data_IF_085551370125
#
_entry.id   IF_085551370125
#
_cell.length_a   1.000
_cell.length_b   1.000
_cell.length_c   1.000
_cell.angle_alpha   90.00
_cell.angle_beta   90.00
_cell.angle_gamma   90.00
#
_symmetry.space_group_name_H-M   'P 1'
#
loop_
_entity.id
_entity.type
_entity.pdbx_description
1 polymer ?
#
# COMPACT_ATOMS: atom_id res chain seq x y z
N UNK A 1 -8.55 22.17 7.47
CA UNK A 1 -7.43 21.31 8.62
C UNK A 1 -7.07 20.10 8.05
N UNK A 2 -5.37 19.96 7.73
CA UNK A 2 -4.54 19.30 7.05
C UNK A 2 -4.79 17.96 8.06
N UNK A 3 -4.60 17.02 7.39
CA UNK A 3 -3.77 15.44 7.68
C UNK A 3 -2.93 15.84 8.70
N UNK A 4 -2.07 16.51 8.62
CA UNK A 4 -0.93 16.68 9.77
C UNK A 4 -1.19 17.45 11.45
N UNK A 5 -2.75 17.92 11.06
CA UNK A 5 -3.81 18.08 12.41
C UNK A 5 -4.43 17.09 12.73
N UNK A 6 -4.65 16.51 11.70
CA UNK A 6 -5.12 14.77 12.58
C UNK A 6 -4.72 14.18 13.61
N UNK A 7 -3.15 14.17 13.22
CA UNK A 7 -2.24 13.82 14.39
C UNK A 7 -1.99 13.92 15.89
N UNK A 8 -2.77 15.41 15.78
CA UNK A 8 -2.42 16.12 16.90
C UNK A 8 -3.85 15.96 17.87
N UNK A 9 -4.31 14.73 18.26
CA UNK A 9 -5.06 14.38 19.32
C UNK A 9 -4.42 15.78 20.51
N UNK A 10 -5.46 16.22 21.82
CA UNK A 10 -4.97 16.99 22.41
C UNK A 10 -4.51 15.94 23.43
N UNK A 11 -3.38 16.55 24.30
CA UNK A 11 -3.44 16.04 25.12
C UNK A 11 -2.02 15.02 25.74
N UNK A 12 -1.79 14.81 27.08
CA UNK A 12 -0.90 13.73 28.06
C UNK A 12 -0.74 12.45 26.98
N UNK A 13 -1.94 12.00 26.57
CA UNK A 13 -1.30 10.51 25.76
C UNK A 13 -0.69 10.24 24.75
N UNK A 14 -1.27 11.80 23.55
CA UNK A 14 0.02 11.70 22.35
C UNK A 14 1.59 11.89 22.70
N UNK A 15 1.35 12.80 23.82
CA UNK A 15 3.07 12.68 24.44
C UNK A 15 3.55 11.43 24.80
N UNK A 16 3.20 10.45 25.69
CA UNK A 16 3.40 9.32 25.99
C UNK A 16 3.41 8.45 25.61
N UNK A 17 2.27 8.43 24.23
CA UNK A 17 2.47 7.64 23.11
C UNK A 17 3.30 7.67 22.69
N UNK A 18 4.06 9.14 22.28
CA UNK A 18 5.53 9.28 21.42
C UNK A 18 6.34 9.08 22.15
N UNK A 19 6.74 9.10 23.26
CA UNK A 19 7.48 8.94 24.27
C UNK A 19 7.84 7.53 24.32
N UNK A 20 6.95 6.73 24.09
CA UNK A 20 6.87 4.95 24.05
C UNK A 20 7.32 4.87 22.74
N UNK A 21 6.78 5.27 22.02
CA UNK A 21 7.25 4.89 20.47
C UNK A 21 8.60 5.30 20.43
N UNK A 22 9.26 6.75 20.93
CA UNK A 22 10.33 6.71 20.65
C UNK A 22 11.44 5.86 21.49
N UNK A 23 10.91 5.42 22.56
CA UNK A 23 11.58 4.15 23.66
C UNK A 23 12.07 2.83 22.75
N UNK A 24 10.97 2.59 22.27
CA UNK A 24 10.65 1.76 21.40
C UNK A 24 11.27 1.68 19.87
N UNK A 25 11.47 2.33 19.45
CA UNK A 25 12.11 2.72 18.08
C UNK A 25 13.90 2.85 18.51
N UNK A 26 14.45 3.41 19.57
CA UNK A 26 15.55 3.42 20.23
C UNK A 26 16.11 2.13 20.83
N UNK A 27 14.95 1.28 21.21
CA UNK A 27 15.39 0.25 22.14
C UNK A 27 15.65 -1.24 21.65
N UNK A 28 15.64 -2.23 21.98
CA UNK A 28 15.84 -3.60 21.66
C UNK A 28 14.76 -4.41 20.99
N UNK A 29 13.71 -3.82 21.38
CA UNK A 29 12.03 -4.56 20.74
C UNK A 29 12.29 -4.98 19.10
N UNK A 30 12.88 -4.21 18.59
CA UNK A 30 13.30 -4.69 17.02
C UNK A 30 13.89 -5.99 16.52
N UNK A 31 14.67 -6.27 17.83
CA UNK A 31 15.76 -7.37 17.57
C UNK A 31 14.99 -8.82 18.46
N UNK A 32 14.29 -8.45 19.38
CA UNK A 32 13.45 -9.20 20.10
C UNK A 32 12.03 -9.79 19.41
N UNK A 33 11.86 -8.75 18.99
CA UNK A 33 10.07 -9.15 17.50
C UNK A 33 10.79 -10.23 16.96
N UNK A 34 11.66 -9.69 16.02
CA UNK A 34 12.49 -10.26 14.91
C UNK A 34 12.66 -12.27 15.86
N UNK A 35 13.34 -11.96 16.70
CA UNK A 35 13.94 -13.32 17.13
C UNK A 35 12.49 -14.06 17.46
N UNK A 36 11.42 -13.57 18.32
CA UNK A 36 10.67 -14.44 18.80
C UNK A 36 9.80 -14.87 18.04
N UNK A 37 9.66 -13.78 16.64
CA UNK A 37 8.92 -14.58 15.20
C UNK A 37 9.73 -15.35 14.83
N UNK A 38 11.13 -15.39 14.96
CA UNK A 38 11.70 -16.46 13.93
C UNK A 38 11.58 -18.03 14.71
N UNK A 39 11.47 -18.31 16.45
CA UNK A 39 10.89 -18.99 17.35
C UNK A 39 9.35 -19.38 17.00
N UNK A 40 8.44 -18.66 16.71
CA UNK A 40 7.24 -19.09 16.66
C UNK A 40 6.84 -20.26 15.90
N UNK A 41 6.10 -21.12 16.51
CA UNK A 41 5.67 -22.32 15.31
C UNK A 41 4.77 -21.98 14.24
N UNK A 42 4.90 -22.59 12.83
CA UNK A 42 4.82 -22.38 11.41
C UNK A 42 2.93 -22.36 11.41
N UNK A 43 2.15 -23.18 12.05
CA UNK A 43 1.02 -22.82 12.33
C UNK A 43 -0.02 -21.97 12.94
N UNK A 44 1.32 -20.95 13.77
CA UNK A 44 0.61 -19.85 14.47
C UNK A 44 0.70 -18.50 13.97
N UNK A 45 -0.56 -19.03 12.58
CA UNK A 45 -0.63 -17.50 11.68
C UNK A 45 -0.88 -16.42 12.51
N UNK A 46 -1.90 -16.71 13.69
CA UNK A 46 -2.45 -15.21 14.68
C UNK A 46 -0.73 -14.33 14.94
N UNK A 47 -0.14 -15.17 15.52
CA UNK A 47 0.88 -14.14 16.48
C UNK A 47 1.88 -14.12 15.49
N UNK A 48 2.06 -15.14 14.35
CA UNK A 48 2.49 -14.28 13.40
C UNK A 48 2.53 -12.69 12.66
N UNK A 49 0.91 -12.93 12.27
CA UNK A 49 0.34 -11.92 11.55
C UNK A 49 0.84 -10.15 13.16
N UNK A 50 0.25 -10.92 13.77
CA UNK A 50 0.29 -9.92 15.14
C UNK A 50 1.78 -9.21 14.97
N UNK A 51 2.64 -10.32 15.20
CA UNK A 51 3.80 -9.26 15.27
C UNK A 51 4.61 -8.64 14.25
N UNK A 52 3.90 -9.09 12.70
CA UNK A 52 4.21 -8.60 11.60
C UNK A 52 3.54 -7.50 11.40
N UNK A 53 2.53 -7.34 12.18
CA UNK A 53 1.52 -5.98 12.02
C UNK A 53 2.22 -5.21 12.80
N UNK A 54 2.51 -5.47 14.63
CA UNK A 54 2.94 -4.37 15.21
C UNK A 54 4.50 -3.46 14.68
N UNK A 55 5.39 -4.39 13.65
CA UNK A 55 6.76 -4.36 13.49
C UNK A 55 6.49 -3.25 12.14
N UNK A 56 5.35 -3.67 11.52
CA UNK A 56 5.00 -2.49 10.47
C UNK A 56 4.54 -1.05 11.19
N UNK A 57 3.92 -1.06 12.09
CA UNK A 57 3.04 -0.25 12.84
C UNK A 57 4.37 0.47 13.40
N UNK A 58 5.35 0.30 13.80
CA UNK A 58 6.48 0.69 14.15
C UNK A 58 7.44 1.05 13.11
N UNK A 59 7.53 0.57 12.55
CA UNK A 59 8.75 1.06 10.92
C UNK A 59 7.19 2.34 10.85
N UNK A 60 6.67 2.17 10.61
CA UNK A 60 5.21 3.59 9.72
C UNK A 60 5.65 4.50 10.54
N UNK A 61 5.00 4.45 11.70
CA UNK A 61 5.11 5.75 12.75
C UNK A 61 6.80 6.40 13.15
N UNK A 62 7.58 5.44 13.22
CA UNK A 62 9.40 6.00 12.75
C UNK A 62 9.45 7.10 11.87
N UNK A 63 9.36 6.19 10.45
CA UNK A 63 9.20 6.64 9.03
C UNK A 63 8.71 8.16 9.13
N UNK A 64 7.09 8.16 9.22
CA UNK A 64 6.67 9.22 9.37
C UNK A 64 6.78 10.45 10.52
N UNK A 65 7.77 10.18 11.29
CA UNK A 65 7.83 11.09 12.26
C UNK A 65 8.40 12.29 11.58
N UNK A 66 8.34 13.42 12.63
CA UNK A 66 8.70 14.89 11.99
C UNK A 66 10.12 14.93 12.62
N UNK A 67 10.78 14.38 13.23
CA UNK A 67 12.18 14.53 13.68
C UNK A 67 12.96 13.41 12.34
N UNK A 68 14.22 14.17 11.74
CA UNK A 68 14.60 13.45 10.55
C UNK A 68 15.49 12.26 11.16
N UNK A 69 16.32 12.85 12.18
CA UNK A 69 16.88 11.33 12.93
C UNK A 69 16.23 10.14 13.61
N UNK A 70 14.93 10.75 13.84
CA UNK A 70 13.76 9.55 14.36
C UNK A 70 13.37 8.58 13.02
N UNK A 71 13.40 9.24 11.87
CA UNK A 71 12.89 8.84 10.41
C UNK A 71 14.19 7.36 10.12
N UNK A 72 15.44 8.27 9.99
CA UNK A 72 16.79 7.41 10.04
C UNK A 72 16.68 6.31 10.71
N UNK A 73 16.33 6.46 12.08
CA UNK A 73 16.56 5.32 12.90
C UNK A 73 15.90 4.22 12.80
N UNK A 74 14.82 4.73 12.17
CA UNK A 74 13.14 3.94 11.48
C UNK A 74 13.60 2.96 10.39
N UNK A 75 14.35 3.43 9.48
CA UNK A 75 14.52 2.91 8.24
C UNK A 75 15.16 1.73 8.67
N UNK A 76 16.44 1.18 9.91
CA UNK A 76 16.56 0.24 10.30
C UNK A 76 15.68 -1.18 10.32
N UNK A 77 14.33 -0.49 10.37
CA UNK A 77 13.20 -1.57 10.63
C UNK A 77 12.76 -2.31 9.40
N UNK A 78 13.01 -1.69 8.33
CA UNK A 78 12.90 -2.05 6.84
C UNK A 78 13.26 -3.28 6.66
N UNK A 79 14.66 -3.46 6.49
CA UNK A 79 15.05 -5.09 6.21
C UNK A 79 15.07 -6.27 7.14
N UNK A 80 14.93 -5.90 8.19
CA UNK A 80 14.05 -6.73 9.50
C UNK A 80 12.48 -7.10 9.12
N UNK A 81 11.98 -6.26 8.81
CA UNK A 81 10.23 -6.42 8.85
C UNK A 81 10.20 -7.18 7.09
N UNK A 82 10.69 -6.74 6.35
CA UNK A 82 11.17 -7.97 5.18
C UNK A 82 11.78 -9.33 4.91
N UNK A 83 12.66 -9.56 6.19
CA UNK A 83 13.13 -10.98 6.52
C UNK A 83 12.04 -11.29 7.22
N UNK A 84 11.52 -11.03 7.97
CA UNK A 84 10.03 -11.50 8.67
C UNK A 84 8.82 -11.95 7.73
N UNK A 85 8.86 -11.12 6.78
CA UNK A 85 7.99 -11.33 5.28
C UNK A 85 8.46 -12.42 5.06
N UNK A 86 9.68 -12.80 4.06
CA UNK A 86 10.01 -13.84 3.36
C UNK A 86 10.06 -15.40 4.50
N UNK A 87 10.50 -15.13 5.67
CA UNK A 87 10.30 -16.71 6.64
C UNK A 87 9.12 -16.41 7.18
N UNK A 88 7.49 -15.64 7.13
CA UNK A 88 6.76 -15.83 7.25
C UNK A 88 5.67 -17.07 6.63
N UNK A 89 5.67 -17.99 7.23
CA UNK A 89 4.31 -18.95 6.96
C UNK A 89 2.87 -18.12 6.46
N UNK A 90 3.18 -17.28 6.35
CA UNK A 90 1.80 -16.17 6.23
C UNK A 90 1.26 -16.45 4.29
N UNK A 91 3.18 -16.10 3.92
CA UNK A 91 2.99 -16.14 2.71
C UNK A 91 2.44 -17.76 1.51
N UNK A 92 2.92 -18.70 2.04
CA UNK A 92 2.27 -20.01 2.28
C UNK A 92 0.36 -19.97 2.29
N UNK A 93 0.06 -19.45 3.44
CA UNK A 93 -1.26 -19.48 3.64
C UNK A 93 -1.84 -18.48 2.46
N UNK A 94 -1.56 -17.54 2.00
CA UNK A 94 -2.09 -16.59 0.69
C UNK A 94 -1.88 -17.54 -0.86
N UNK A 95 -1.11 -18.67 -0.77
CA UNK A 95 -1.66 -19.70 -1.87
C UNK A 95 -2.41 -20.93 -1.77
N UNK A 96 -2.27 -21.44 -0.52
CA UNK A 96 -3.23 -22.46 -0.26
C UNK A 96 -4.49 -22.67 0.51
N UNK A 97 -5.18 -21.48 1.16
CA UNK A 97 -5.84 -20.54 1.43
C UNK A 97 -7.08 -20.83 -0.04
N UNK A 98 -8.28 -21.77 0.47
CA UNK A 98 -9.45 -22.20 -0.16
C UNK A 98 -10.75 -21.31 -0.07
N UNK A 99 -11.56 -20.57 -0.74
CA UNK A 99 -12.80 -19.79 -0.03
C UNK A 99 -13.66 -21.17 0.14
N UNK A 100 -14.64 -20.71 1.07
CA UNK A 100 -15.74 -21.87 1.20
C UNK A 100 -16.76 -22.23 0.01
N UNK A 101 -16.83 -23.05 -0.33
CA UNK A 101 -17.26 -23.25 -1.84
C UNK A 101 -18.57 -23.78 -1.68
N UNK A 102 -19.61 -23.46 -0.53
CA UNK A 102 -20.75 -24.32 -0.44
C UNK A 102 -21.59 -23.00 1.02
N UNK A 103 -22.78 -22.91 0.46
CA UNK A 103 -23.26 -22.33 2.05
C UNK A 103 -23.65 -22.49 2.79
N UNK A 104 -23.48 -24.20 3.15
CA UNK A 104 -23.01 -24.68 4.44
C UNK A 104 -22.26 -24.66 4.93
N UNK A 105 -20.95 -24.37 4.66
CA UNK A 105 -19.88 -24.13 5.19
C UNK A 105 -19.60 -22.56 5.42
N UNK A 106 -20.99 -21.65 5.54
CA UNK A 106 -20.78 -20.74 5.44
C UNK A 106 -21.14 -20.01 6.86
N UNK A 107 -20.46 -20.37 8.16
CA UNK A 107 -20.69 -19.69 9.39
C UNK A 107 -19.84 -18.59 10.05
N UNK A 108 -19.66 -18.63 11.11
CA UNK A 108 -19.05 -18.18 12.30
C UNK A 108 -17.62 -18.38 12.30
N UNK A 109 -17.30 -19.74 12.05
CA UNK A 109 -15.65 -19.81 11.98
C UNK A 109 -15.40 -19.38 10.92
N UNK A 110 -16.26 -19.98 10.15
CA UNK A 110 -15.48 -19.69 8.12
C UNK A 110 -15.21 -18.12 8.13
N UNK A 111 -16.01 -17.57 8.97
CA UNK A 111 -15.95 -16.12 8.30
C UNK A 111 -14.67 -15.63 9.05
N UNK A 112 -14.34 -15.97 10.61
CA UNK A 112 -13.19 -15.23 11.13
C UNK A 112 -12.24 -16.22 10.69
N UNK A 113 -11.87 -17.02 10.01
CA UNK A 113 -10.79 -17.60 9.20
C UNK A 113 -10.56 -16.74 7.84
N UNK A 114 -11.78 -16.47 6.97
CA UNK A 114 -11.77 -15.27 6.18
C UNK A 114 -11.36 -14.04 6.31
N UNK A 115 -11.86 -13.73 7.58
CA UNK A 115 -11.12 -12.57 8.15
C UNK A 115 -10.10 -12.29 8.76
N UNK A 116 -9.19 -13.30 8.68
CA UNK A 116 -8.16 -13.43 9.42
C UNK A 116 -6.89 -13.45 7.44
N UNK A 117 -7.25 -14.41 7.16
CA UNK A 117 -6.67 -14.58 5.87
C UNK A 117 -6.76 -13.25 5.44
N UNK A 118 -7.65 -12.32 4.91
CA UNK A 118 -8.20 -10.79 4.47
C UNK A 118 -7.33 -10.06 5.06
N UNK A 119 -7.17 -10.00 6.63
CA UNK A 119 -6.03 -9.63 7.26
C UNK A 119 -4.79 -9.49 6.77
N UNK A 120 -4.36 -10.64 6.50
CA UNK A 120 -2.92 -10.90 6.31
C UNK A 120 -2.77 -10.17 4.95
N UNK A 121 -3.63 -10.72 3.92
CA UNK A 121 -3.63 -10.27 2.69
C UNK A 121 -3.31 -8.73 2.85
N UNK A 122 -4.33 -7.93 3.10
CA UNK A 122 -3.99 -6.58 3.12
C UNK A 122 -2.81 -6.02 3.86
N UNK A 123 -2.17 -6.48 5.38
CA UNK A 123 -0.78 -6.48 5.81
C UNK A 123 0.79 -6.28 5.04
N UNK A 124 0.31 -8.01 4.21
CA UNK A 124 1.40 -7.70 3.49
C UNK A 124 1.55 -6.98 2.09
N UNK A 125 0.42 -7.00 1.80
CA UNK A 125 0.24 -5.50 0.63
C UNK A 125 0.66 -4.19 1.02
N UNK A 126 0.55 -3.95 2.16
CA UNK A 126 1.00 -2.58 3.01
C UNK A 126 2.29 -2.90 3.22
N UNK A 127 3.07 -3.99 3.45
CA UNK A 127 4.24 -4.01 3.46
C UNK A 127 5.43 -3.82 2.24
N UNK A 128 4.62 -4.66 1.38
CA UNK A 128 4.99 -4.32 -0.24
C UNK A 128 5.13 -2.92 -0.56
N UNK A 129 3.69 -2.14 -0.77
CA UNK A 129 3.58 -0.79 -0.52
C UNK A 129 4.89 0.11 0.01
N UNK A 130 5.12 -0.50 1.71
CA UNK A 130 6.10 0.78 2.33
C UNK A 130 7.49 0.11 1.43
N UNK A 131 7.89 -0.96 0.96
CA UNK A 131 8.93 -1.06 0.42
C UNK A 131 8.93 -0.54 -0.88
N UNK A 132 7.76 -0.29 -1.97
CA UNK A 132 7.66 0.29 -2.94
C UNK A 132 7.77 2.27 -2.75
N UNK A 133 7.58 2.78 -1.85
CA UNK A 133 7.51 4.30 -1.94
C UNK A 133 8.98 4.45 -1.36
N UNK A 134 10.03 3.57 -0.81
CA UNK A 134 10.85 3.93 -0.02
C UNK A 134 12.11 4.80 -0.81
N UNK A 135 12.34 4.34 -2.17
CA UNK A 135 13.27 5.21 -2.64
C UNK A 135 12.21 6.97 -2.72
N UNK A 136 11.36 6.58 -2.95
CA UNK A 136 10.77 7.94 -3.43
C UNK A 136 10.47 8.70 -2.36
N UNK A 137 10.60 8.31 -1.39
CA UNK A 137 10.42 9.13 -0.27
C UNK A 137 11.20 9.62 1.02
N UNK A 138 11.98 8.15 0.85
CA UNK A 138 13.44 8.27 1.74
C UNK A 138 14.74 7.98 0.99
N UNK A 139 14.31 8.09 -0.09
CA UNK A 139 16.11 7.89 -1.03
C UNK A 139 16.51 6.84 -0.84
N UNK A 140 15.78 5.41 -0.30
CA UNK A 140 16.35 4.44 0.24
C UNK A 140 16.51 3.11 -0.83
N UNK A 141 17.34 2.30 -1.37
CA UNK A 141 16.85 1.45 -2.58
C UNK A 141 15.79 0.08 -2.03
N UNK A 142 14.83 -0.39 -3.06
CA UNK A 142 13.66 -1.38 -2.10
C UNK A 142 14.70 -2.41 -1.91
N UNK A 143 14.26 -3.17 -0.82
CA UNK A 143 14.88 -4.29 -0.02
C UNK A 143 14.16 -5.76 -0.67
N UNK A 144 12.70 -5.59 -0.91
CA UNK A 144 12.35 -6.94 -2.40
C UNK A 144 12.94 -6.70 -3.27
N UNK A 145 13.07 -7.98 -3.96
CA UNK A 145 13.37 -7.70 -5.57
C UNK A 145 12.08 -7.37 -6.82
N UNK A 146 12.37 -7.30 -8.03
CA UNK A 146 11.42 -7.29 -8.73
C UNK A 146 10.42 -8.57 -8.83
N UNK A 147 10.77 -10.04 -8.81
CA UNK A 147 10.05 -10.75 -8.41
C UNK A 147 9.16 -11.12 -7.56
N UNK A 148 9.25 -10.46 -5.90
CA UNK A 148 8.62 -10.59 -4.63
C UNK A 148 7.91 -9.54 -4.87
N UNK A 149 8.16 -8.54 -5.63
CA UNK A 149 7.25 -7.61 -5.86
C UNK A 149 5.59 -7.72 -6.65
N UNK A 150 6.01 -8.47 -7.60
CA UNK A 150 4.59 -9.03 -8.13
C UNK A 150 4.44 -10.42 -8.40
N UNK A 151 5.06 -10.83 -7.37
CA UNK A 151 4.52 -12.45 -7.24
C UNK A 151 3.18 -12.66 -7.37
N UNK A 152 3.33 -13.72 -7.97
CA UNK A 152 1.67 -14.65 -8.50
C UNK A 152 0.80 -15.58 -7.41
N UNK A 153 1.91 -14.90 -6.28
CA UNK A 153 1.57 -15.66 -4.78
C UNK A 153 0.33 -14.38 -3.98
N UNK A 154 0.71 -13.42 -4.63
CA UNK A 154 0.09 -11.88 -4.10
C UNK A 154 -1.38 -11.52 -5.25
N UNK A 155 -2.42 -11.45 -4.16
CA UNK A 155 -4.05 -11.30 -4.59
C UNK A 155 -4.11 -9.56 -3.76
N UNK A 156 -5.06 -9.17 -4.58
CA UNK A 156 -5.50 -7.94 -4.17
C UNK A 156 -6.47 -7.57 -3.03
N UNK A 157 -6.73 -7.02 -2.06
CA UNK A 157 -8.03 -6.92 -1.39
C UNK A 157 -9.49 -7.11 -2.02
N UNK A 158 -10.23 -8.10 -1.31
CA UNK A 158 -11.65 -8.18 -1.53
C UNK A 158 -12.42 -6.52 -1.24
N UNK A 159 -13.55 -6.59 -2.10
CA UNK A 159 -14.19 -5.61 -1.91
C UNK A 159 -14.81 -4.75 -0.23
N UNK A 160 -14.31 -3.99 -0.44
CA UNK A 160 -15.04 -2.89 0.90
C UNK A 160 -15.71 -3.60 1.90
N UNK A 161 -17.13 -3.39 0.68
CA UNK A 161 -18.04 -4.14 1.77
C UNK A 161 -18.08 -5.49 1.98
N UNK A 162 -17.46 -5.99 1.39
CA UNK A 162 -17.23 -8.06 2.26
C UNK A 162 -17.09 -7.51 3.49
N UNK A 163 -15.69 -6.79 2.88
CA UNK A 163 -14.49 -6.57 4.34
C UNK A 163 -15.09 -5.93 5.64
N UNK A 164 -16.29 -5.20 5.28
CA UNK A 164 -16.98 -4.45 6.78
C UNK A 164 -18.14 -5.00 6.90
N UNK A 165 -18.47 -6.53 6.35
CA UNK A 165 -19.58 -7.27 6.80
C UNK A 165 -19.19 -7.22 8.39
N UNK A 166 -20.48 -7.30 8.75
CA UNK A 166 -19.97 -6.83 10.67
C UNK A 166 -20.33 -8.43 11.49
N UNK A 167 -21.01 -9.17 11.02
CA UNK A 167 -21.42 -10.29 10.93
C UNK A 167 -20.61 -11.44 9.95
N UNK A 168 -21.09 -13.07 10.49
CA UNK A 168 -20.97 -13.89 9.41
C UNK A 168 -22.04 -14.25 8.16
N UNK A 169 -23.42 -14.08 9.24
CA UNK A 169 -24.82 -13.70 8.22
C UNK A 169 -24.48 -12.63 7.51
N UNK A 170 -24.11 -11.90 7.77
CA UNK A 170 -24.13 -10.29 6.51
C UNK A 170 -23.11 -10.52 5.78
N UNK A 171 -21.82 -11.13 5.95
CA UNK A 171 -20.90 -11.61 4.74
C UNK A 171 -21.31 -13.11 4.33
N UNK A 172 -21.82 -13.61 4.63
CA UNK A 172 -22.62 -15.20 3.76
C UNK A 172 -23.70 -14.41 3.32
N UNK A 173 -24.08 -13.23 3.10
CA UNK A 173 -25.49 -13.02 1.96
C UNK A 173 -24.92 -12.17 0.82
N UNK A 174 -23.17 -11.49 1.50
CA UNK A 174 -23.13 -10.64 0.49
C UNK A 174 -22.23 -11.19 -0.44
N UNK A 175 -21.46 -12.71 -0.20
CA UNK A 175 -20.53 -13.42 -0.43
C UNK A 175 -21.64 -14.44 -1.79
N UNK A 176 -22.96 -14.51 -2.02
CA UNK A 176 -23.46 -15.25 -2.74
C UNK A 176 -23.75 -14.33 -3.77
N UNK A 177 -23.74 -13.15 -4.04
CA UNK A 177 -23.57 -11.62 -4.79
C UNK A 177 -22.26 -11.63 -5.47
N UNK A 178 -21.33 -12.30 -4.91
CA UNK A 178 -20.10 -11.74 -5.81
C UNK A 178 -19.21 -13.67 -6.43
N UNK A 179 -18.40 -13.19 -7.26
CA UNK A 179 -18.07 -14.54 -7.89
C UNK A 179 -16.62 -14.56 -6.86
N UNK A 180 -16.03 -16.24 -7.03
CA UNK A 180 -14.85 -16.45 -6.55
C UNK A 180 -13.55 -15.40 -6.23
N UNK A 181 -13.68 -14.77 -7.53
CA UNK A 181 -12.41 -13.68 -8.11
C UNK A 181 -12.57 -12.61 -7.21
N UNK A 182 -14.12 -11.99 -6.94
CA UNK A 182 -13.66 -11.07 -5.93
C UNK A 182 -13.90 -11.30 -4.32
N UNK A 183 -14.14 -12.60 -3.64
CA UNK A 183 -13.93 -12.76 -2.87
C UNK A 183 -12.59 -13.31 -2.30
N UNK A 184 -11.85 -13.82 -3.32
CA UNK A 184 -10.48 -14.13 -3.04
C UNK A 184 -8.95 -12.65 -3.11
N UNK A 185 -9.89 -12.16 -4.40
CA UNK A 185 -9.23 -10.77 -5.10
C UNK A 185 -8.73 -11.40 -6.11
N UNK A 186 -8.43 -10.14 -6.92
CA UNK A 186 -7.32 -10.81 -8.31
C UNK A 186 -6.17 -10.89 -7.79
N UNK A 187 -5.32 -11.25 -8.97
CA UNK A 187 -3.83 -11.42 -8.93
C UNK A 187 -3.72 -10.35 -9.08
N UNK A 188 -2.25 -9.91 -8.49
CA UNK A 188 -1.46 -8.66 -8.32
C UNK A 188 -0.72 -8.74 -10.04
N UNK A 189 0.27 -9.88 -10.57
CA UNK A 189 0.87 -9.92 -11.31
C UNK A 189 -0.12 -9.69 -12.41
N UNK A 190 -1.11 -10.04 -12.80
CA UNK A 190 -2.40 -10.48 -13.88
C UNK A 190 -2.72 -8.95 -13.89
N UNK A 191 -3.32 -8.61 -13.15
CA UNK A 191 -3.94 -6.98 -12.99
C UNK A 191 -3.03 -6.74 -13.25
N UNK A 192 -1.77 -6.60 -12.79
CA UNK A 192 -0.54 -5.33 -13.16
C UNK A 192 -0.18 -5.46 -14.92
N UNK A 193 -0.25 -6.80 -15.35
CA UNK A 193 -0.21 -6.95 -16.31
C UNK A 193 -1.33 -6.10 -17.60
N UNK A 194 -2.03 -6.39 -16.78
CA UNK A 194 -3.17 -5.67 -17.51
C UNK A 194 -3.04 -4.10 -17.93
N UNK A 195 -2.80 -3.55 -16.97
CA UNK A 195 -2.47 -2.16 -17.13
C UNK A 195 -1.35 -2.05 -17.98
N UNK A 196 -0.44 -2.58 -18.37
CA UNK A 196 0.33 -2.54 -19.66
C UNK A 196 0.31 -3.11 -20.87
N UNK A 197 -0.96 -4.22 -20.74
CA UNK A 197 -1.76 -4.56 -21.81
C UNK A 197 -2.78 -3.46 -22.87
N UNK A 198 -2.00 -2.73 -23.31
CA UNK A 198 -2.42 -0.86 -23.74
C UNK A 198 -3.51 -1.69 -24.76
N UNK A 199 -3.91 -3.11 -25.16
CA UNK A 199 -4.72 -3.25 -26.43
C UNK A 199 -6.20 -3.93 -25.13
N UNK A 200 -5.75 -4.17 -23.99
CA UNK A 200 -7.38 -4.44 -23.48
C UNK A 200 -8.13 -2.72 -22.61
N UNK A 201 -9.25 -3.39 -22.04
CA UNK A 201 -9.92 -2.51 -21.12
C UNK A 201 -8.61 -2.10 -19.57
N UNK A 202 -8.83 -1.47 -18.90
CA UNK A 202 -7.90 -1.60 -17.92
C UNK A 202 -9.18 -2.13 -16.44
N UNK A 203 -8.42 -3.15 -15.68
CA UNK A 203 -9.67 -3.75 -15.11
C UNK A 203 -10.01 -3.06 -14.05
N UNK A 204 -11.59 -3.74 -13.45
CA UNK A 204 -11.80 -2.70 -12.64
C UNK A 204 -11.73 -3.27 -10.88
N UNK A 205 -11.23 -1.85 -10.13
CA UNK A 205 -10.49 -2.04 -9.00
C UNK A 205 -11.56 -1.43 -8.00
N UNK A 206 -11.46 -2.06 -6.74
CA UNK A 206 -11.98 -1.46 -5.43
C UNK A 206 -10.84 -0.76 -4.90
N UNK A 207 -11.44 0.45 -4.03
CA UNK A 207 -10.65 1.62 -4.07
C UNK A 207 -9.04 1.51 -2.92
N UNK A 208 -9.06 0.05 -2.08
CA UNK A 208 -7.47 -0.43 -1.70
C UNK A 208 -6.56 -0.98 -2.88
N UNK A 209 -7.36 -1.91 -3.76
CA UNK A 209 -6.36 -2.18 -4.83
C UNK A 209 -6.06 -1.50 -5.78
N UNK A 210 -6.91 -0.44 -5.96
CA UNK A 210 -6.43 1.17 -6.51
C UNK A 210 -5.62 1.58 -6.02
N UNK A 211 -5.57 1.71 -4.58
CA UNK A 211 -4.08 2.63 -3.70
C UNK A 211 -2.90 1.29 -3.98
N UNK A 212 -3.14 0.38 -3.72
CA UNK A 212 -2.13 -0.67 -4.33
C UNK A 212 -1.49 -0.90 -5.28
N UNK A 213 -2.29 -0.43 -6.26
CA UNK A 213 -2.10 -0.72 -7.84
C UNK A 213 -1.06 0.61 -8.28
N UNK A 214 -0.99 1.77 -7.50
CA UNK A 214 -0.90 3.21 -8.06
C UNK A 214 0.53 2.82 -7.41
N UNK A 215 0.72 2.31 -6.55
CA UNK A 215 1.86 2.58 -5.78
C UNK A 215 2.80 1.27 -6.20
N UNK A 216 2.39 -0.13 -6.55
CA UNK A 216 3.35 -0.80 -7.83
C UNK A 216 3.84 -0.43 -8.84
N UNK A 217 2.45 0.70 -9.46
CA UNK A 217 3.01 1.39 -10.86
C UNK A 217 4.28 2.39 -10.36
N UNK A 218 4.10 3.30 -9.59
CA UNK A 218 5.13 3.79 -8.94
C UNK A 218 6.23 3.57 -8.89
N UNK A 219 6.31 2.01 -8.27
CA UNK A 219 7.81 1.21 -7.92
C UNK A 219 8.45 0.95 -9.49
N UNK A 220 7.32 0.95 -10.52
CA UNK A 220 8.28 1.16 -11.93
C UNK A 220 9.21 1.71 -12.25
N UNK A 221 8.76 3.47 -11.80
CA UNK A 221 10.01 4.42 -12.22
C UNK A 221 11.53 3.89 -11.30
N UNK A 222 11.30 3.39 -10.15
CA UNK A 222 12.65 2.29 -10.17
C UNK A 222 13.51 1.88 -10.77
N UNK A 223 12.86 0.86 -11.27
CA UNK A 223 13.01 -0.06 -12.28
C UNK A 223 13.87 0.08 -13.52
N UNK A 224 13.16 1.55 -14.14
CA UNK A 224 13.76 2.06 -14.71
C UNK A 224 14.71 2.98 -14.87
N UNK A 225 15.20 3.81 -13.60
CA UNK A 225 16.05 3.89 -13.12
C UNK A 225 17.28 2.92 -13.13
N UNK A 226 17.31 1.91 -12.91
CA UNK A 226 17.76 0.63 -12.22
C UNK A 226 18.51 0.38 -13.60
N UNK A 227 18.24 0.39 -14.89
CA UNK A 227 18.51 -0.12 -16.11
C UNK A 227 17.67 -1.20 -16.35
N UNK A 228 16.71 -1.67 -16.04
CA UNK A 228 16.08 -2.67 -16.61
C UNK A 228 15.18 -2.55 -17.73
N UNK A 229 15.86 -3.06 -18.76
CA UNK A 229 15.53 -3.09 -20.14
C UNK A 229 14.53 -3.35 -20.20
N UNK A 230 13.46 -4.08 -20.01
CA UNK A 230 12.36 -4.59 -20.49
C UNK A 230 11.47 -3.38 -20.80
N UNK A 231 10.20 -3.43 -22.20
CA UNK A 231 9.88 -2.74 -22.23
C UNK A 231 8.45 -2.35 -21.62
N UNK A 232 8.67 -3.10 -20.59
CA UNK A 232 7.36 -2.69 -19.23
C UNK A 232 8.35 -1.55 -18.35
N UNK A 233 9.04 -1.32 -18.42
CA UNK A 233 10.21 -0.60 -17.66
C UNK A 233 10.95 0.32 -18.08
N UNK A 234 9.93 1.61 -19.47
CA UNK A 234 10.27 2.59 -20.20
C UNK A 234 9.23 4.08 -19.07
N UNK A 235 9.76 5.11 -19.65
CA UNK A 235 9.13 6.60 -19.06
C UNK A 235 7.80 6.49 -20.04
N UNK A 236 7.90 5.86 -21.16
CA UNK A 236 6.57 5.92 -21.94
C UNK A 236 5.68 5.02 -21.38
N UNK A 237 5.74 3.69 -21.77
CA UNK A 237 5.18 2.60 -21.03
C UNK A 237 4.54 2.87 -19.02
N UNK A 238 5.51 3.48 -18.71
CA UNK A 238 5.06 4.09 -17.33
C UNK A 238 3.53 5.11 -17.56
N UNK A 239 4.08 6.43 -18.47
CA UNK A 239 3.21 7.02 -18.45
C UNK A 239 1.46 6.36 -19.35
N UNK A 240 1.67 5.46 -19.75
CA UNK A 240 0.32 4.87 -20.40
C UNK A 240 -0.33 4.38 -19.34
N UNK A 241 0.22 3.11 -18.80
CA UNK A 241 0.10 2.40 -17.42
C UNK A 241 -0.60 3.70 -16.69
N UNK A 242 0.47 4.42 -16.21
CA UNK A 242 -0.89 5.86 -15.36
C UNK A 242 -2.00 6.25 -15.80
N UNK A 243 -1.91 6.47 -17.32
CA UNK A 243 -3.53 6.89 -17.66
C UNK A 243 -4.72 6.31 -17.87
N UNK A 244 -3.80 4.96 -17.93
CA UNK A 244 -5.08 4.05 -17.84
C UNK A 244 -5.39 3.69 -15.91
N UNK A 245 -4.79 3.69 -15.56
CA UNK A 245 -5.24 3.80 -13.98
C UNK A 245 -5.81 5.18 -13.63
N UNK A 246 -5.71 6.38 -14.48
CA UNK A 246 -6.70 7.25 -14.19
C UNK A 246 -8.19 7.12 -14.88
N UNK A 247 -7.86 6.75 -16.23
CA UNK A 247 -9.01 7.03 -16.72
C UNK A 247 -9.77 5.24 -16.06
N UNK A 248 -9.56 4.51 -15.18
CA UNK A 248 -9.97 3.12 -14.80
C UNK A 248 -11.11 4.25 -13.44
N UNK A 249 -10.32 5.15 -12.92
CA UNK A 249 -10.87 5.59 -11.68
C UNK A 249 -11.81 6.71 -12.06
N UNK A 250 -11.76 7.58 -12.91
CA UNK A 250 -12.21 8.50 -13.63
C UNK A 250 -13.72 8.06 -14.82
N UNK A 251 -13.47 6.61 -14.59
CA UNK A 251 -14.63 5.55 -15.50
C UNK A 251 -15.93 5.88 -14.20
N UNK A 252 -17.05 6.01 -15.00
CA UNK A 252 -18.20 6.13 -14.03
C UNK A 252 -18.36 4.32 -13.64
N UNK A 253 -17.99 4.03 -12.65
CA UNK A 253 -18.33 2.51 -11.90
C UNK A 253 -19.80 2.39 -11.15
N UNK A 254 -20.55 1.20 -11.49
CA UNK A 254 -21.76 1.31 -11.05
C UNK A 254 -21.73 1.74 -9.90
N UNK A 255 -22.81 2.39 -8.88
CA UNK A 255 -23.25 3.47 -8.00
C UNK A 255 -22.64 2.66 -6.30
N UNK A 256 -22.27 1.71 -6.08
CA UNK A 256 -21.58 0.79 -5.32
C UNK A 256 -20.31 1.38 -5.24
N UNK A 257 -19.44 1.53 -5.93
CA UNK A 257 -17.96 1.84 -5.48
C UNK A 257 -17.70 3.46 -4.94
N UNK A 258 -18.94 4.41 -5.64
CA UNK A 258 -18.67 5.73 -5.40
C UNK A 258 -18.72 6.13 -3.62
N UNK A 259 -19.11 5.32 -2.72
CA UNK A 259 -19.48 5.61 -1.02
C UNK A 259 -17.91 5.82 -0.45
N UNK A 260 -16.47 5.97 -0.74
CA UNK A 260 -15.30 5.84 -0.36
C UNK A 260 -14.52 7.22 -1.24
N UNK A 261 -15.33 8.06 -2.01
CA UNK A 261 -14.75 8.96 -2.11
C UNK A 261 -13.62 9.61 -1.79
N UNK A 262 -13.58 10.03 0.02
CA UNK A 262 -12.06 9.97 0.54
C UNK A 262 -11.03 9.44 0.49
N UNK A 263 -11.02 8.02 0.14
CA UNK A 263 -9.71 7.49 0.38
C UNK A 263 -9.12 7.50 -0.95
N UNK A 264 -9.98 7.44 -2.34
CA UNK A 264 -9.20 8.33 -3.66
C UNK A 264 -8.60 9.13 -3.53
N UNK A 265 -9.65 10.16 -3.14
CA UNK A 265 -8.62 11.31 -3.19
C UNK A 265 -7.66 12.14 -2.50
N UNK A 266 -7.75 11.38 -1.27
CA UNK A 266 -6.40 11.70 -0.40
C UNK A 266 -5.50 10.82 -0.25
N UNK A 267 -5.55 9.35 -0.52
CA UNK A 267 -4.06 8.19 -0.35
C UNK A 267 -4.17 8.39 -1.68
N UNK A 268 -4.96 7.75 -2.85
CA UNK A 268 -4.30 7.21 -4.07
C UNK A 268 -3.64 8.63 -5.15
N UNK A 269 -4.51 9.45 -5.04
CA UNK A 269 -4.62 10.45 -6.25
C UNK A 269 -3.08 11.46 -5.72
N UNK A 270 -2.82 11.60 -4.70
CA UNK A 270 -1.14 12.37 -4.40
C UNK A 270 -0.35 11.02 -4.75
N UNK A 271 -0.43 9.62 -4.67
CA UNK A 271 0.56 8.83 -5.46
C UNK A 271 0.85 8.66 -7.10
N UNK A 272 -0.43 9.19 -7.76
CA UNK A 272 -0.35 9.28 -8.84
C UNK A 272 0.03 10.43 -9.90
N UNK A 273 0.13 11.61 -9.16
CA UNK A 273 0.62 13.06 -9.03
C UNK A 273 2.48 12.71 -8.62
N UNK A 274 2.36 12.22 -7.64
CA UNK A 274 4.31 11.66 -7.57
C UNK A 274 4.71 10.78 -8.61
N UNK A 275 4.00 9.93 -9.24
CA UNK A 275 4.50 9.08 -10.25
C UNK A 275 4.63 9.37 -11.64
N UNK A 276 3.66 10.55 -11.58
CA UNK A 276 3.40 11.59 -13.10
C UNK A 276 4.69 12.69 -12.99
N UNK A 277 5.18 13.27 -11.96
CA UNK A 277 5.82 13.99 -11.73
C UNK A 277 7.54 12.90 -11.52
N UNK A 278 7.45 12.24 -10.95
CA UNK A 278 8.72 10.99 -11.07
C UNK A 278 9.04 11.16 -13.06
N UNK A 279 8.12 10.28 -13.33
CA UNK A 279 8.35 9.84 -14.76
C UNK A 279 8.65 11.12 -15.64
N UNK A 280 8.45 12.35 -15.30
CA UNK A 280 8.88 13.53 -15.98
C UNK A 280 10.26 14.06 -15.85
N UNK A 281 10.94 13.50 -14.60
CA UNK A 281 12.43 13.87 -14.44
C UNK A 281 12.60 12.15 -13.28
N UNK A 282 13.31 11.56 -14.17
CA UNK A 282 13.68 10.24 -12.97
C UNK A 282 14.24 10.39 -12.26
N UNK A 283 15.72 11.81 -12.10
CA UNK A 283 16.72 12.04 -11.36
C UNK A 283 16.48 11.43 -9.82
N UNK A 284 14.87 12.45 -9.44
CA UNK A 284 14.58 13.22 -8.46
C UNK A 284 14.29 11.34 -7.76
N UNK A 285 13.88 10.42 -8.47
CA UNK A 285 13.52 9.31 -7.25
C UNK A 285 14.76 8.71 -5.96
N UNK A 286 16.29 9.23 -7.01
CA UNK A 286 17.14 8.97 -5.78
C UNK A 286 17.70 10.64 -4.83
N UNK A 287 17.00 11.29 -4.97
CA UNK A 287 17.08 12.49 -4.41
C UNK A 287 17.84 12.40 -2.99
N UNK A 288 18.82 12.68 -2.37
CA UNK A 288 19.53 12.06 -1.21
C UNK A 288 19.23 13.35 -0.29
N UNK A 289 18.62 14.91 -0.28
CA UNK A 289 17.84 15.58 0.06
C UNK A 289 17.66 15.50 1.57
N UNK A 290 18.03 16.13 2.64
CA UNK A 290 17.53 15.29 4.07
C UNK A 290 16.34 15.89 4.36
N UNK A 291 15.72 17.26 3.32
CA UNK A 291 14.37 17.37 3.13
C UNK A 291 13.83 17.36 2.26
N UNK A 292 14.20 16.14 1.56
CA UNK A 292 13.42 15.59 0.76
C UNK A 292 12.09 15.19 0.85
N UNK A 293 11.77 14.24 2.21
CA UNK A 293 10.32 13.84 2.43
C UNK A 293 9.36 14.77 3.02
N UNK A 294 10.01 16.00 3.67
CA UNK A 294 9.32 17.72 4.25
C UNK A 294 9.30 17.79 3.00
N UNK A 295 9.80 18.35 1.89
CA UNK A 295 9.46 18.92 0.83
C UNK A 295 8.12 18.12 -0.04
N UNK A 296 8.54 16.56 -0.67
CA UNK A 296 7.63 15.96 -1.14
C UNK A 296 6.02 15.79 -0.15
N UNK A 297 6.44 15.73 0.87
CA UNK A 297 4.87 15.76 2.06
C UNK A 297 4.02 17.36 2.08
N UNK A 298 5.16 18.58 2.23
CA UNK A 298 4.68 19.71 1.67
C UNK A 298 3.95 19.73 0.27
N UNK A 299 4.70 19.24 -0.67
CA UNK A 299 3.23 19.06 -2.00
C UNK A 299 2.26 17.75 -2.13
N UNK A 300 2.63 17.06 -1.44
CA UNK A 300 1.30 16.56 -1.78
C UNK A 300 0.26 16.75 -1.14
N UNK A 301 0.29 17.57 0.59
CA UNK A 301 -0.39 18.01 0.98
C UNK A 301 -0.90 19.49 0.55
N UNK A 302 -0.14 20.15 -0.55
CA UNK A 302 -0.98 21.44 -1.06
C UNK A 302 -0.60 22.83 0.01
N UNK A 303 0.72 22.11 1.00
CA UNK A 303 1.37 23.05 1.87
C UNK A 303 2.83 24.01 1.14
N UNK A 304 3.20 23.04 -0.04
CA UNK A 304 4.13 23.71 -0.90
C UNK A 304 3.98 24.25 -2.30
N UNK A 305 5.17 24.70 -2.90
CA UNK A 305 4.91 25.17 -3.84
C UNK A 305 4.65 23.88 -5.05
N UNK A 306 3.58 23.72 -5.66
CA UNK A 306 3.29 22.91 -6.64
C UNK A 306 4.82 23.00 -7.94
N UNK A 307 4.82 21.43 -8.32
CA UNK A 307 6.52 21.59 -9.18
C UNK A 307 5.66 21.94 -10.24
N UNK A 308 6.18 23.04 -10.94
CA UNK A 308 5.72 23.95 -12.31
C UNK A 308 6.35 23.07 -13.10
N UNK A 309 5.91 21.73 -13.58
CA UNK A 309 6.15 20.95 -14.50
C UNK A 309 5.88 21.53 -16.25
N UNK A 310 7.02 22.19 -16.66
CA UNK A 310 6.80 22.79 -18.27
C UNK A 310 5.77 23.59 -18.36
N UNK A 311 5.52 24.75 -17.82
CA UNK A 311 5.25 26.01 -17.30
C UNK A 311 3.78 25.72 -17.43
N UNK A 312 3.16 24.58 -17.22
CA UNK A 312 2.04 24.20 -17.03
C UNK A 312 1.48 23.57 -15.84
N UNK A 313 0.55 24.38 -15.25
CA UNK A 313 0.01 23.33 -13.43
C UNK A 313 -0.71 22.47 -14.38
N UNK A 314 0.00 20.78 -14.18
CA UNK A 314 -0.77 19.60 -14.10
C UNK A 314 -2.14 19.96 -13.93
N UNK A 315 -3.32 20.54 -14.71
CA UNK A 315 -5.13 20.07 -14.41
C UNK A 315 -4.56 20.84 -13.18
N UNK A 316 -5.35 22.19 -13.34
CA UNK A 316 -7.00 22.58 -12.47
C UNK A 316 -7.78 22.25 -13.44
N UNK A 317 -8.07 21.36 -11.77
CA UNK A 317 -9.81 20.77 -11.84
C UNK A 317 -10.66 21.82 -12.01
N UNK A 318 -10.85 21.61 -12.96
CA UNK A 318 -12.08 22.79 -13.31
C UNK A 318 -13.59 23.32 -12.05
N UNK A 319 -13.31 22.13 -11.49
CA UNK A 319 -14.68 21.93 -9.71
C UNK A 319 -13.54 22.19 -8.66
N UNK A 320 -12.06 22.59 -8.51
CA UNK A 320 -11.84 23.01 -7.82
C UNK A 320 -11.78 24.32 -7.14
N UNK A 321 -11.96 25.31 -8.32
CA UNK A 321 -11.92 26.49 -8.77
C UNK A 321 -13.38 27.53 -7.56
N UNK A 322 -14.30 26.77 -7.52
CA UNK A 322 -15.20 27.56 -6.84
C UNK A 322 -15.65 26.56 -5.48
N UNK A 323 -15.37 26.28 -4.10
CA UNK A 323 -16.21 26.09 -3.28
C UNK A 323 -15.14 27.01 -2.05
#
# INVERSE_FOLDING_TARGET
LSAADYVRGPGPALEEAQKYLLKELQGDLRHKTMLTYMELPQDDYILHYQLLTAMSMVQAAGLFHSNVVERQVSTGCHPLLITMTRRSPLLELMVTYQPPDSAAQLNEETWRQWTLYESIKRRLLIIYAHDAFMPVLFGIRPVMSIEESISDKLTLPCDDTLWYASSAKEWASLQALYDEDRLRGQNLRQTLCQFWDFNSKPPQLNDHSSFIIIIVILRASFFIIEGHHDWEYNAFSLKKALARWYEERCSPHPPETMSNRHNYTFTALPMYYLALFLSSDLSKVYDQSVDKFDKLAAWMWGRGQRPVIRDHLLLEDPNISNT
#
